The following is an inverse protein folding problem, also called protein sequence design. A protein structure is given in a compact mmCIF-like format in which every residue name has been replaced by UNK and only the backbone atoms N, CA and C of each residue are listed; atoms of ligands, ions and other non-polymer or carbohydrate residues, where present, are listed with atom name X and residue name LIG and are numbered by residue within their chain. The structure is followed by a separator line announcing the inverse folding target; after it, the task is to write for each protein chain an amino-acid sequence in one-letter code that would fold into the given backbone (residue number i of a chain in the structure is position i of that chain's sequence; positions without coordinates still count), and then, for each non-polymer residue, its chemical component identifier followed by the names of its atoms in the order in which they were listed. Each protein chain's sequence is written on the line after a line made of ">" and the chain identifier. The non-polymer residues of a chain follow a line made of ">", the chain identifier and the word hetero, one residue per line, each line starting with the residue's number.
data_IF_577795593088
#
_entry.id   IF_577795593088
#
_cell.length_a   1.000
_cell.length_b   1.000
_cell.length_c   1.000
_cell.angle_alpha   90.00
_cell.angle_beta   90.00
_cell.angle_gamma   90.00
#
_symmetry.space_group_name_H-M   'P 1'
#
loop_
_entity.id
_entity.type
_entity.pdbx_description
1 polymer ?
#
# COMPACT_ATOMS: atom_id res chain seq x y z
N UNK A 1 11.52 -31.40 4.53
CA UNK A 1 11.33 -30.77 3.62
C UNK A 1 9.84 -30.54 2.80
N UNK A 2 8.70 -31.82 3.07
CA UNK A 2 7.39 -31.58 2.23
C UNK A 2 6.52 -30.38 3.12
N UNK A 3 6.64 -30.18 4.04
CA UNK A 3 6.19 -29.08 4.79
C UNK A 3 6.20 -28.28 4.50
N UNK A 4 8.13 -27.37 4.47
CA UNK A 4 8.26 -26.83 4.40
C UNK A 4 7.69 -25.84 2.84
N UNK A 5 7.55 -26.70 1.78
CA UNK A 5 7.88 -26.36 0.92
C UNK A 5 6.03 -25.38 0.71
N UNK A 6 5.23 -26.44 1.15
CA UNK A 6 3.80 -25.80 1.41
C UNK A 6 3.70 -24.57 2.08
N UNK A 7 4.41 -24.28 3.43
CA UNK A 7 4.87 -23.13 4.18
C UNK A 7 5.17 -21.82 3.45
N UNK A 8 6.09 -22.01 2.43
CA UNK A 8 6.78 -21.34 1.26
C UNK A 8 6.23 -20.79 0.32
N UNK A 9 5.35 -21.95 -0.13
CA UNK A 9 3.83 -21.59 -1.41
C UNK A 9 2.56 -21.01 -1.03
N UNK A 10 1.98 -20.95 0.69
CA UNK A 10 1.05 -20.07 1.40
C UNK A 10 1.96 -18.89 1.22
N UNK A 11 3.01 -18.44 1.75
CA UNK A 11 3.38 -17.11 1.96
C UNK A 11 3.83 -16.61 0.96
N UNK A 12 4.46 -16.94 -0.15
CA UNK A 12 4.24 -16.72 -1.53
C UNK A 12 3.12 -15.69 -2.21
N UNK A 13 1.88 -16.93 -1.77
CA UNK A 13 0.38 -16.72 -2.25
C UNK A 13 0.16 -15.18 -1.78
N UNK A 14 0.20 -15.24 0.19
CA UNK A 14 0.14 -14.09 0.60
C UNK A 14 0.97 -13.17 0.05
N UNK A 15 1.67 -12.64 0.00
CA UNK A 15 2.72 -12.03 -0.17
C UNK A 15 2.14 -11.32 -1.77
N UNK A 16 1.81 -12.42 -2.67
CA UNK A 16 1.15 -11.95 -3.94
C UNK A 16 -0.23 -11.47 -3.94
N UNK A 17 -0.84 -11.78 -3.04
CA UNK A 17 -2.20 -11.19 -2.38
C UNK A 17 -2.06 -9.84 -2.28
N UNK A 18 -1.41 -9.16 -1.01
CA UNK A 18 -0.85 -8.26 -0.37
C UNK A 18 -0.52 -7.08 -1.31
N UNK A 19 0.63 -7.34 -2.32
CA UNK A 19 1.06 -6.68 -3.10
C UNK A 19 0.12 -6.47 -4.18
N UNK A 20 -0.77 -6.88 -4.71
CA UNK A 20 -2.07 -6.51 -5.48
C UNK A 20 -2.71 -5.67 -4.89
N UNK A 21 -3.03 -5.77 -3.48
CA UNK A 21 -4.28 -5.07 -2.77
C UNK A 21 -3.37 -3.75 -2.16
N UNK A 22 -2.21 -3.74 -1.86
CA UNK A 22 -2.07 -2.41 -1.29
C UNK A 22 -1.96 -1.27 -1.96
N UNK A 23 -1.51 -1.54 -3.83
CA UNK A 23 -1.71 -0.44 -4.46
C UNK A 23 -3.51 0.54 -4.56
N UNK A 24 -4.16 -1.08 -4.35
CA UNK A 24 -5.87 -0.65 -4.52
C UNK A 24 -5.95 0.46 -3.16
N UNK A 25 -5.37 -0.29 -2.37
CA UNK A 25 -6.16 0.79 -0.94
C UNK A 25 -5.05 2.46 -0.64
N UNK A 26 -3.84 2.41 -1.42
CA UNK A 26 -3.48 3.42 -1.57
C UNK A 26 -4.14 4.37 -2.26
N UNK A 27 -4.25 3.94 -3.59
CA UNK A 27 -5.22 4.73 -4.43
C UNK A 27 -6.73 5.45 -3.96
N UNK A 28 -7.42 4.23 -3.46
CA UNK A 28 -8.37 4.49 -2.27
C UNK A 28 -8.43 5.14 -1.50
N UNK A 29 -7.43 5.21 -0.91
CA UNK A 29 -6.76 6.35 0.49
C UNK A 29 -6.81 7.56 -0.22
N UNK A 30 -6.01 7.94 -1.52
CA UNK A 30 -6.35 9.04 -1.83
C UNK A 30 -7.42 9.81 -2.32
N UNK A 31 -8.35 9.05 -3.16
CA UNK A 31 -9.62 9.28 -3.24
C UNK A 31 -10.65 9.35 -2.08
N UNK A 32 -10.45 8.93 -1.05
CA UNK A 32 -11.10 8.94 -0.09
C UNK A 32 -10.95 10.18 0.68
N UNK A 33 -9.49 10.66 0.85
CA UNK A 33 -9.07 12.05 1.40
C UNK A 33 -9.25 13.29 0.56
N UNK A 34 -9.51 12.83 -0.87
CA UNK A 34 -10.00 13.87 -1.83
C UNK A 34 -11.42 14.95 -1.37
N UNK A 35 -12.06 13.12 -1.50
CA UNK A 35 -13.63 13.44 -0.81
C UNK A 35 -13.78 14.19 0.32
N UNK A 36 -12.96 14.25 1.40
CA UNK A 36 -12.94 14.40 2.49
C UNK A 36 -12.60 16.25 3.08
N UNK A 37 -11.50 16.33 1.72
CA UNK A 37 -11.00 17.90 1.57
C UNK A 37 -12.13 18.73 1.34
N UNK A 38 -13.29 18.39 1.08
CA UNK A 38 -14.84 18.69 -0.14
C UNK A 38 -15.59 19.13 1.71
N UNK A 39 -14.96 18.42 2.81
CA UNK A 39 -16.09 19.04 4.05
C UNK A 39 -15.29 19.73 4.85
N UNK A 40 -13.62 19.40 5.12
CA UNK A 40 -12.83 19.55 6.23
C UNK A 40 -11.53 20.34 5.81
N UNK A 41 -10.79 21.23 4.83
CA UNK A 41 -10.25 21.73 3.63
C UNK A 41 -8.91 21.65 4.49
N UNK A 42 -8.30 21.72 5.58
CA UNK A 42 -7.32 22.23 6.13
C UNK A 42 -6.56 21.32 6.59
N UNK A 43 -7.83 20.18 7.53
CA UNK A 43 -7.09 18.84 8.16
C UNK A 43 -7.08 17.93 6.89
N UNK A 44 -8.15 18.06 5.62
CA UNK A 44 -8.09 16.72 4.76
C UNK A 44 -6.76 16.76 3.40
N UNK A 45 -6.46 18.46 3.65
CA UNK A 45 -5.53 18.31 2.59
C UNK A 45 -3.96 18.10 3.26
N UNK A 46 -3.67 18.15 4.79
CA UNK A 46 -2.50 17.82 5.50
C UNK A 46 -2.67 16.12 5.34
N UNK A 47 -3.53 15.75 5.81
CA UNK A 47 -3.74 13.97 5.98
C UNK A 47 -3.27 13.72 4.61
N UNK A 48 -3.99 14.19 3.43
CA UNK A 48 -3.82 13.60 2.22
C UNK A 48 -2.42 13.92 1.42
N UNK A 49 -1.48 15.18 2.09
CA UNK A 49 0.01 14.52 1.28
C UNK A 49 0.53 13.67 2.38
N UNK A 50 0.01 13.34 3.50
CA UNK A 50 0.90 12.70 4.35
C UNK A 50 0.60 11.09 4.05
N UNK A 51 -0.46 10.94 3.57
CA UNK A 51 -0.81 9.30 2.96
C UNK A 51 -0.45 9.42 1.36
N UNK A 52 -0.05 10.23 0.91
CA UNK A 52 0.88 10.22 -0.74
C UNK A 52 2.01 10.03 -0.42
N UNK A 53 2.58 10.49 0.44
CA UNK A 53 4.04 10.68 0.95
C UNK A 53 4.35 9.46 0.90
N UNK A 54 3.50 9.05 2.00
CA UNK A 54 3.60 7.34 3.25
C UNK A 54 3.34 6.42 1.65
N UNK A 55 2.54 6.32 1.25
CA UNK A 55 2.26 5.71 -0.34
C UNK A 55 3.17 5.48 -1.38
N UNK A 56 3.97 6.75 -1.66
CA UNK A 56 5.06 6.95 -2.77
C UNK A 56 6.45 5.89 -1.83
N UNK A 57 6.09 6.25 -0.42
CA UNK A 57 7.53 5.89 0.05
C UNK A 57 7.87 4.28 0.27
N UNK A 58 6.65 3.67 0.59
CA UNK A 58 6.21 2.53 0.73
C UNK A 58 6.18 1.73 -0.53
N UNK A 59 6.07 2.41 -1.77
CA UNK A 59 6.15 1.85 -3.28
C UNK A 59 7.49 1.67 -3.88
N UNK A 60 8.64 2.87 -3.48
CA UNK A 60 9.78 2.79 -3.98
C UNK A 60 10.54 1.84 -2.69
N UNK A 61 10.14 1.79 -1.66
CA UNK A 61 10.78 0.56 -1.03
C UNK A 61 10.63 -0.50 -1.03
N UNK A 62 9.43 -0.96 -1.54
CA UNK A 62 9.54 -2.23 -2.40
C UNK A 62 9.65 -2.65 -3.38
N UNK A 63 10.07 -1.71 -4.44
CA UNK A 63 10.56 -1.33 -5.70
C UNK A 63 11.97 -1.50 -5.37
N UNK A 64 12.70 -0.80 -4.30
CA UNK A 64 13.86 -0.81 -4.73
C UNK A 64 14.18 -2.48 -3.72
N UNK A 65 13.35 -2.94 -2.82
CA UNK A 65 13.31 -4.63 -2.54
C UNK A 65 13.60 -5.62 -3.36
N UNK A 66 12.57 -4.90 -4.56
CA UNK A 66 12.30 -5.85 -5.28
C UNK A 66 13.39 -6.22 -6.41
N UNK A 67 14.35 -5.10 -6.91
CA UNK A 67 15.58 -5.02 -7.57
C UNK A 67 16.88 -5.09 -6.88
N UNK A 68 16.80 -4.87 -5.69
CA UNK A 68 18.25 -5.49 -4.73
C UNK A 68 18.05 -6.37 -4.00
#
# INVERSE_FOLDING_TARGET
>A
MKEAGKTLKVWAWVFIVLSLIMPIFGVGSIICSAKYKKYQQEQGGKLLNIAIIVTVVSVTFAIIRLFT
#
